data_IF_408239865759
#
_entry.id   IF_408239865759
#
_cell.length_a   1.000
_cell.length_b   1.000
_cell.length_c   1.000
_cell.angle_alpha   90.00
_cell.angle_beta   90.00
_cell.angle_gamma   90.00
#
_symmetry.space_group_name_H-M   'P 1'
#
loop_
_entity.id
_entity.type
_entity.pdbx_description
1 polymer ?
#
# COMPACT_ATOMS: atom_id res chain seq x y z
N UNK A 1 6.64 6.86 -42.16
CA UNK A 1 6.47 7.54 -40.29
C UNK A 1 5.80 6.54 -39.45
N UNK A 2 5.08 5.97 -40.02
CA UNK A 2 4.24 5.06 -39.29
C UNK A 2 5.28 3.89 -38.78
N UNK A 3 5.88 2.94 -39.63
CA UNK A 3 6.94 2.01 -39.30
C UNK A 3 7.80 2.28 -38.67
N UNK A 4 8.17 3.73 -38.72
CA UNK A 4 9.51 4.06 -37.35
C UNK A 4 8.87 4.43 -36.08
N UNK A 5 7.84 4.85 -35.71
CA UNK A 5 7.20 4.88 -34.91
C UNK A 5 6.94 3.46 -34.16
N UNK A 6 6.24 2.52 -34.78
CA UNK A 6 5.89 1.15 -34.47
C UNK A 6 7.35 0.54 -33.87
N UNK A 7 8.58 0.84 -34.32
CA UNK A 7 9.72 0.19 -34.35
C UNK A 7 10.33 1.10 -32.93
N UNK A 8 9.26 1.79 -32.36
CA UNK A 8 10.42 3.04 -31.39
C UNK A 8 9.62 2.72 -30.05
N UNK A 9 8.34 2.52 -30.39
CA UNK A 9 7.29 2.11 -29.52
C UNK A 9 6.92 0.35 -29.26
N UNK A 10 7.70 0.03 -29.87
CA UNK A 10 7.87 -2.15 -29.89
C UNK A 10 9.15 -1.95 -29.15
N UNK A 11 10.31 -1.10 -29.37
CA UNK A 11 11.95 -1.12 -28.62
C UNK A 11 11.44 -0.33 -27.25
N UNK A 12 10.85 0.69 -27.16
CA UNK A 12 10.40 1.08 -25.56
C UNK A 12 9.36 0.19 -24.81
N UNK A 13 8.68 -0.50 -25.48
CA UNK A 13 7.39 -1.73 -24.73
C UNK A 13 8.22 -2.70 -24.73
N UNK A 14 9.60 -3.57 -25.52
CA UNK A 14 10.34 -4.23 -25.06
C UNK A 14 11.46 -4.38 -23.97
N UNK A 15 11.98 -3.22 -24.27
CA UNK A 15 13.02 -2.40 -22.80
C UNK A 15 12.58 -2.60 -21.79
N UNK A 16 11.35 -1.98 -21.46
CA UNK A 16 9.81 -2.34 -20.75
C UNK A 16 9.93 -3.75 -20.10
N UNK A 17 9.87 -4.72 -20.83
CA UNK A 17 9.46 -5.62 -20.80
C UNK A 17 10.15 -6.64 -20.04
N UNK A 18 11.60 -6.06 -20.70
CA UNK A 18 12.88 -6.78 -20.31
C UNK A 18 12.96 -5.98 -18.67
N UNK A 19 12.98 -4.82 -18.54
CA UNK A 19 13.25 -4.24 -17.35
C UNK A 19 11.98 -5.31 -16.18
N UNK A 20 10.85 -5.39 -16.58
CA UNK A 20 9.95 -6.00 -15.79
C UNK A 20 10.45 -7.26 -15.62
N UNK A 21 10.49 -7.68 -16.28
CA UNK A 21 11.16 -9.63 -15.79
C UNK A 21 12.19 -9.60 -15.23
N UNK A 22 13.56 -8.15 -15.69
CA UNK A 22 14.26 -8.28 -14.52
C UNK A 22 13.91 -8.58 -12.78
N UNK A 23 12.61 -7.20 -13.12
CA UNK A 23 12.05 -7.01 -11.61
C UNK A 23 11.28 -8.07 -11.24
N UNK A 24 10.24 -9.11 -11.88
CA UNK A 24 9.64 -9.84 -11.47
C UNK A 24 10.04 -11.56 -11.66
N UNK A 25 10.87 -11.70 -12.12
CA UNK A 25 11.70 -13.36 -12.01
C UNK A 25 12.18 -13.26 -11.10
N UNK A 26 12.89 -12.77 -9.93
CA UNK A 26 13.61 -12.98 -9.23
C UNK A 26 13.13 -12.35 -7.95
N UNK A 27 11.55 -11.91 -7.79
CA UNK A 27 11.29 -11.98 -6.29
C UNK A 27 10.92 -13.51 -5.60
N UNK A 28 12.08 -13.66 -4.90
CA UNK A 28 12.00 -14.98 -3.98
C UNK A 28 10.54 -14.64 -3.14
N UNK A 29 9.13 -15.11 -3.37
CA UNK A 29 7.75 -15.33 -3.20
C UNK A 29 7.84 -15.68 -1.49
N UNK A 30 8.82 -14.40 -0.78
CA UNK A 30 8.55 -14.67 0.75
C UNK A 30 7.27 -14.69 1.07
N UNK A 31 6.67 -16.15 0.95
CA UNK A 31 5.77 -16.23 1.35
C UNK A 31 5.49 -17.41 2.81
N UNK A 32 5.37 -17.12 3.81
CA UNK A 32 4.93 -18.25 4.79
C UNK A 32 3.54 -17.38 5.90
N UNK A 33 2.43 -17.49 4.74
CA UNK A 33 1.40 -17.80 5.76
C UNK A 33 0.64 -19.25 5.18
N UNK A 34 0.63 -20.20 6.21
CA UNK A 34 0.04 -21.88 6.12
C UNK A 34 -1.06 -21.84 5.63
N UNK A 35 -1.77 -21.14 5.86
CA UNK A 35 -3.21 -20.73 5.15
C UNK A 35 -3.19 -19.50 3.98
N UNK A 36 -3.78 -19.88 2.60
CA UNK A 36 -3.82 -18.00 1.49
C UNK A 36 -5.38 -18.22 2.11
N UNK A 37 -5.35 -16.96 2.76
CA UNK A 37 -7.09 -16.46 2.59
C UNK A 37 -7.14 -16.01 1.46
N UNK A 38 -8.40 -16.24 1.10
CA UNK A 38 -9.15 -15.84 0.02
C UNK A 38 -10.24 -14.57 0.48
N UNK A 39 -10.17 -13.99 -0.82
CA UNK A 39 -10.55 -12.37 -0.81
C UNK A 39 -12.05 -12.06 -0.11
N UNK A 40 -12.65 -13.38 -0.34
CA UNK A 40 -14.07 -13.32 0.21
C UNK A 40 -14.32 -13.56 1.43
N UNK A 41 -12.98 -14.25 2.45
CA UNK A 41 -13.19 -14.08 3.45
C UNK A 41 -12.94 -13.15 4.75
N UNK A 42 -12.02 -11.75 3.55
CA UNK A 42 -11.70 -10.51 4.33
C UNK A 42 -12.78 -9.40 3.54
N UNK A 43 -13.33 -9.28 2.50
CA UNK A 43 -13.81 -8.47 1.64
C UNK A 43 -14.47 -7.29 2.30
N UNK A 44 -15.52 -7.90 3.46
CA UNK A 44 -16.24 -6.59 4.20
C UNK A 44 -15.26 -6.06 4.83
N UNK A 45 -14.18 -6.21 5.59
CA UNK A 45 -13.45 -5.29 5.96
C UNK A 45 -12.20 -4.93 5.12
N UNK A 46 -12.25 -5.42 4.13
CA UNK A 46 -11.09 -4.67 2.83
C UNK A 46 -12.02 -3.41 2.36
N UNK A 47 -13.36 -3.77 2.52
CA UNK A 47 -13.88 -2.51 2.23
C UNK A 47 -14.03 -1.36 2.92
N UNK A 48 -14.75 -1.67 3.90
CA UNK A 48 -14.47 -0.30 5.25
C UNK A 48 -12.64 -0.29 5.21
N UNK A 49 -12.02 -0.79 5.09
CA UNK A 49 -10.40 -0.22 5.11
C UNK A 49 -10.25 0.84 3.86
N UNK A 50 -10.52 0.16 2.63
CA UNK A 50 -10.31 0.88 1.48
C UNK A 50 -11.35 2.66 1.94
N UNK A 51 -12.17 2.36 2.85
CA UNK A 51 -12.94 3.60 2.50
C UNK A 51 -12.39 4.43 3.55
N UNK A 52 -11.87 3.75 4.60
CA UNK A 52 -10.60 4.75 5.72
C UNK A 52 -9.78 5.29 5.15
N UNK A 53 -9.01 4.14 4.66
CA UNK A 53 -7.39 4.84 3.71
C UNK A 53 -7.87 6.40 2.95
N UNK A 54 -8.92 5.93 2.07
CA UNK A 54 -9.76 7.61 1.19
C UNK A 54 -9.94 8.49 2.58
N UNK A 55 -10.23 8.09 3.47
CA UNK A 55 -10.88 9.19 4.32
C UNK A 55 -9.83 10.04 5.00
N UNK A 56 -8.44 8.77 4.97
CA UNK A 56 -7.53 9.86 5.59
C UNK A 56 -7.37 10.75 4.72
N UNK A 57 -7.00 11.25 3.56
CA UNK A 57 -6.95 12.05 3.04
C UNK A 57 -7.49 13.58 3.16
N UNK A 58 -8.32 13.27 4.27
CA UNK A 58 -9.74 14.42 4.27
C UNK A 58 -9.20 15.12 5.86
N UNK A 59 -9.08 16.33 5.89
CA UNK A 59 -8.75 17.48 6.94
C UNK A 59 -10.14 16.60 8.03
N UNK A 60 -9.10 16.65 9.28
CA UNK A 60 -9.19 16.20 10.77
C UNK A 60 -10.98 16.54 10.94
N UNK A 61 -11.48 17.53 10.89
CA UNK A 61 -12.77 18.03 10.90
C UNK A 61 -13.72 17.43 10.51
N UNK A 62 -13.65 17.26 9.13
CA UNK A 62 -14.19 16.29 7.81
C UNK A 62 -14.06 15.10 8.30
N UNK A 63 -12.94 14.27 8.37
CA UNK A 63 -12.48 13.19 8.12
C UNK A 63 -13.13 12.99 9.71
N UNK A 64 -13.59 13.38 10.94
CA UNK A 64 -14.17 13.11 12.28
C UNK A 64 -15.77 13.21 12.01
N UNK A 65 -16.41 13.72 11.35
CA UNK A 65 -17.87 13.88 10.64
C UNK A 65 -18.37 12.28 9.68
N UNK A 66 -17.52 11.89 8.82
CA UNK A 66 -17.46 10.95 7.87
C UNK A 66 -16.93 9.74 8.70
N UNK A 67 -15.85 9.43 10.01
CA UNK A 67 -15.73 8.53 10.47
C UNK A 67 -16.78 7.96 11.61
N UNK A 68 -17.40 9.14 12.27
CA UNK A 68 -18.91 8.89 13.32
C UNK A 68 -19.97 8.53 12.28
N UNK A 69 -20.14 8.65 10.86
CA UNK A 69 -20.94 7.95 10.00
C UNK A 69 -21.07 6.55 9.65
N UNK A 70 -19.74 6.43 9.81
CA UNK A 70 -18.69 5.16 9.68
C UNK A 70 -19.61 4.21 11.60
N UNK A 71 -19.92 4.59 12.03
CA UNK A 71 -19.87 4.56 13.41
C UNK A 71 -18.65 4.42 14.19
N UNK A 72 -17.76 4.76 13.85
CA UNK A 72 -17.06 5.24 15.15
C UNK A 72 -16.86 6.53 16.19
N UNK A 73 -17.11 6.18 17.13
CA UNK A 73 -17.51 7.28 18.13
C UNK A 73 -16.04 8.38 18.67
N UNK A 74 -15.00 7.76 18.20
CA UNK A 74 -13.56 8.36 18.95
C UNK A 74 -13.02 8.66 17.77
N UNK A 75 -12.29 9.90 18.13
CA UNK A 75 -11.26 10.47 17.15
C UNK A 75 -9.85 11.01 17.06
N UNK A 76 -8.92 11.13 16.66
CA UNK A 76 -7.94 11.92 16.99
C UNK A 76 -7.24 11.91 15.71
N UNK A 77 -7.29 13.45 15.53
CA UNK A 77 -6.03 13.65 14.05
C UNK A 77 -5.06 13.79 14.79
N UNK A 78 -3.71 13.34 14.16
CA UNK A 78 -2.39 14.17 14.11
C UNK A 78 -1.66 14.52 12.99
N UNK A 79 -1.09 15.54 13.02
CA UNK A 79 -0.51 15.81 12.11
C UNK A 79 1.27 16.45 12.42
N UNK A 80 2.33 16.22 12.16
CA UNK A 80 3.38 17.07 11.95
C UNK A 80 4.28 16.95 11.02
N UNK A 81 4.57 18.27 10.45
CA UNK A 81 5.34 18.50 9.78
C UNK A 81 5.27 17.85 8.32
N UNK A 82 3.84 17.52 7.73
CA UNK A 82 3.31 17.08 6.57
C UNK A 82 3.27 15.52 6.95
N UNK A 83 3.17 14.69 7.93
CA UNK A 83 3.34 13.31 8.47
C UNK A 83 1.84 13.44 9.27
N UNK A 84 0.64 12.94 8.80
CA UNK A 84 -0.59 12.89 8.98
C UNK A 84 -0.85 11.08 9.16
N UNK A 85 -1.93 10.93 10.56
CA UNK A 85 -2.82 9.65 10.68
C UNK A 85 -3.94 10.46 11.36
N UNK A 86 -5.06 9.06 11.14
CA UNK A 86 -6.05 9.34 11.89
C UNK A 86 -6.23 8.37 12.80
N UNK A 87 -6.15 8.22 14.33
CA UNK A 87 -6.62 7.26 15.27
C UNK A 87 -8.25 7.68 15.38
N UNK A 88 -9.04 6.50 15.27
CA UNK A 88 -10.59 5.85 15.28
C UNK A 88 -10.64 4.76 15.81
N UNK A 89 -11.81 4.92 17.13
CA UNK A 89 -12.41 3.61 17.84
C UNK A 89 -13.90 4.19 18.02
N UNK A 90 -14.34 2.96 17.73
CA UNK A 90 -15.64 2.67 18.43
C UNK A 90 -15.28 1.18 19.60
N UNK A 91 -16.23 0.53 19.88
CA UNK A 91 -16.73 -0.09 21.42
C UNK A 91 -15.49 -1.55 20.68
N UNK A 92 -15.77 -1.53 19.84
CA UNK A 92 -14.73 -3.37 19.23
C UNK A 92 -13.49 -2.90 18.22
N UNK A 93 -13.64 -1.54 18.10
CA UNK A 93 -12.16 -1.44 16.96
C UNK A 93 -11.53 -0.47 17.63
N UNK A 94 -10.01 -0.28 17.39
CA UNK A 94 -9.28 0.49 17.44
C UNK A 94 -8.64 0.50 16.19
N UNK A 95 -8.58 1.98 14.93
CA UNK A 95 -8.24 1.89 13.35
C UNK A 95 -7.05 3.25 13.29
N UNK A 96 -5.74 2.83 13.31
CA UNK A 96 -5.20 3.86 12.50
C UNK A 96 -4.82 3.68 11.14
N UNK A 97 -5.14 5.27 10.76
CA UNK A 97 -5.13 5.28 9.07
C UNK A 97 -4.59 6.20 9.01
N UNK A 98 -3.43 5.66 8.66
CA UNK A 98 -2.29 6.37 7.79
C UNK A 98 -2.58 7.27 6.53
N UNK A 99 -2.06 8.29 6.50
CA UNK A 99 -2.28 9.46 4.99
C UNK A 99 -1.35 9.15 4.72
N UNK A 100 -1.74 8.72 3.30
CA UNK A 100 0.18 9.20 1.80
C UNK A 100 0.09 10.89 1.89
N UNK A 101 0.43 10.23 0.78
CA UNK A 101 0.91 12.03 -0.25
C UNK A 101 0.24 11.37 -1.12
N UNK A 102 -0.83 12.71 -1.93
CA UNK A 102 -1.35 13.29 -2.70
C UNK A 102 -0.36 12.88 -4.07
N UNK A 103 -1.44 12.29 -5.08
CA UNK A 103 -1.17 11.59 -6.50
C UNK A 103 -0.06 12.89 -7.06
N UNK A 104 -0.59 14.38 -7.23
CA UNK A 104 0.23 15.50 -7.61
C UNK A 104 1.19 15.40 -7.13
N UNK A 105 1.83 15.53 -5.91
CA UNK A 105 3.24 15.70 -4.73
C UNK A 105 4.12 14.48 -5.05
N UNK A 106 3.07 13.34 -5.38
CA UNK A 106 4.20 11.66 -5.53
C UNK A 106 5.43 12.07 -6.34
N UNK A 107 5.93 12.86 -7.55
CA UNK A 107 6.65 13.06 -8.49
C UNK A 107 7.58 14.18 -7.50
N UNK A 108 7.56 14.84 -6.90
CA UNK A 108 8.34 15.77 -6.04
C UNK A 108 8.51 14.91 -4.78
N UNK A 109 7.77 14.19 -4.17
CA UNK A 109 8.11 13.28 -2.93
C UNK A 109 9.07 12.11 -3.71
N UNK A 110 9.27 11.45 -4.71
CA UNK A 110 9.87 10.56 -5.24
C UNK A 110 11.45 11.12 -5.40
N UNK A 111 11.80 12.76 -5.85
CA UNK A 111 12.95 12.78 -5.78
C UNK A 111 13.79 13.47 -4.55
N UNK A 112 12.87 13.81 -3.75
CA UNK A 112 13.26 14.19 -2.41
C UNK A 112 13.30 12.40 -0.97
N UNK A 113 12.76 11.64 -1.73
CA UNK A 113 12.88 10.65 -0.83
C UNK A 113 14.15 9.95 -1.04
N UNK A 114 14.53 10.39 0.34
CA UNK A 114 15.56 9.51 0.99
C UNK A 114 16.10 8.63 0.68
N UNK A 115 16.24 7.44 -0.45
CA UNK A 115 16.11 5.77 -0.79
C UNK A 115 17.00 5.01 0.52
N UNK A 116 17.92 5.98 1.37
CA UNK A 116 18.76 5.05 1.59
C UNK A 116 18.04 4.50 3.34
N UNK A 117 19.04 2.86 3.45
CA UNK A 117 17.99 2.24 4.59
C UNK A 117 17.92 2.95 5.40
N UNK A 118 17.34 2.25 6.64
CA UNK A 118 17.47 2.73 8.28
C UNK A 118 16.72 1.55 8.98
N UNK A 119 17.65 1.38 9.86
CA UNK A 119 17.56 0.47 11.18
C UNK A 119 16.17 0.22 11.41
N UNK A 120 15.45 -1.16 11.24
CA UNK A 120 13.89 -1.23 11.55
C UNK A 120 14.18 -1.31 13.40
N UNK A 121 13.26 -0.92 13.69
CA UNK A 121 12.95 -1.16 15.44
C UNK A 121 13.02 -2.88 15.85
N UNK A 122 11.76 -3.67 15.18
CA UNK A 122 11.77 -5.32 15.11
C UNK A 122 13.29 -6.32 14.62
N UNK A 123 14.24 -5.25 13.63
CA UNK A 123 15.24 -6.18 13.01
C UNK A 123 15.11 -5.73 11.81
N UNK A 124 16.28 -6.09 10.54
CA UNK A 124 16.46 -5.51 9.22
C UNK A 124 16.67 -3.88 9.32
N UNK A 125 16.18 -3.65 7.92
CA UNK A 125 16.24 -2.33 7.76
C UNK A 125 15.10 -1.90 7.02
N UNK A 126 14.89 -0.81 6.98
CA UNK A 126 13.49 0.11 6.62
C UNK A 126 13.65 1.45 5.80
N UNK A 127 12.99 1.71 4.33
CA UNK A 127 13.58 2.79 4.13
C UNK A 127 13.57 3.73 4.80
N UNK A 128 14.33 5.10 4.94
CA UNK A 128 14.31 5.69 6.13
C UNK A 128 13.24 6.52 6.06
N UNK A 129 12.83 7.37 4.40
CA UNK A 129 11.81 8.57 4.16
C UNK A 129 10.55 7.83 4.78
N UNK A 130 10.24 6.72 4.34
CA UNK A 130 9.22 5.59 5.52
C UNK A 130 9.11 5.79 6.78
N UNK A 131 10.07 5.79 7.60
CA UNK A 131 10.52 5.77 8.94
C UNK A 131 10.15 7.43 9.58
N UNK A 132 10.98 7.90 8.75
CA UNK A 132 11.26 9.17 9.76
C UNK A 132 9.25 9.79 9.16
N UNK A 133 8.88 9.65 8.30
CA UNK A 133 7.39 10.24 8.23
C UNK A 133 6.18 9.20 9.55
N UNK A 134 6.54 7.92 9.65
CA UNK A 134 6.19 7.46 10.95
C UNK A 134 6.32 7.38 12.28
N UNK A 135 8.04 8.35 12.16
CA UNK A 135 8.62 8.31 13.66
C UNK A 135 7.88 9.95 13.82
N UNK A 136 7.74 10.78 13.28
CA UNK A 136 7.32 12.30 13.39
C UNK A 136 6.23 12.01 14.26
N UNK A 137 5.15 11.03 14.16
CA UNK A 137 3.95 11.11 14.10
C UNK A 137 3.75 9.95 15.92
N UNK A 138 4.65 9.11 15.74
CA UNK A 138 5.09 8.23 16.71
C UNK A 138 4.39 8.72 18.02
N UNK A 139 4.65 9.35 19.12
CA UNK A 139 4.89 9.13 20.06
C UNK A 139 3.29 10.21 20.79
N UNK A 140 2.71 10.65 19.35
CA UNK A 140 1.34 10.97 19.81
C UNK A 140 0.51 9.64 19.26
N UNK A 141 0.94 8.85 18.55
CA UNK A 141 -0.03 7.57 18.52
C UNK A 141 -0.24 6.57 19.18
N UNK A 142 1.06 7.10 20.16
CA UNK A 142 1.41 5.85 21.03
C UNK A 142 0.46 6.36 22.70
N UNK A 143 0.18 7.97 22.55
CA UNK A 143 -0.30 8.21 23.34
C UNK A 143 -2.09 7.97 23.16
N UNK A 144 -2.19 8.12 22.33
CA UNK A 144 -3.52 7.46 21.99
C UNK A 144 -4.09 5.71 22.13
N UNK A 145 -2.97 5.21 21.36
CA UNK A 145 -3.23 3.79 21.73
C UNK A 145 -3.24 3.44 23.12
N UNK A 146 -1.96 3.79 23.79
CA UNK A 146 -2.34 3.59 25.06
C UNK A 146 -3.24 3.47 26.20
N UNK A 147 -3.79 4.86 25.78
CA UNK A 147 -5.59 5.28 26.39
C UNK A 147 -6.90 4.55 25.83
N UNK A 148 -6.47 4.57 24.58
CA UNK A 148 -7.67 4.13 23.81
C UNK A 148 -8.04 2.78 22.89
N UNK A 149 -6.77 1.91 22.72
CA UNK A 149 -7.08 0.53 22.51
C UNK A 149 -7.52 -0.46 23.15
N UNK A 150 -7.04 -0.28 24.71
CA UNK A 150 -7.69 -1.64 25.37
C UNK A 150 -7.49 -2.83 25.01
N UNK A 151 -8.89 -3.20 24.90
CA UNK A 151 -9.71 -4.61 24.60
C UNK A 151 -10.43 -4.53 22.98
N UNK A 152 -9.65 -3.67 22.12
CA UNK A 152 -10.51 -3.10 20.86
C UNK A 152 -9.67 -4.35 20.12
N UNK A 153 -10.38 -4.67 19.28
CA UNK A 153 -9.40 -5.14 17.62
C UNK A 153 -8.14 -4.02 17.23
N UNK A 154 -7.32 -4.37 16.78
CA UNK A 154 -6.64 -3.06 16.08
C UNK A 154 -6.46 -3.64 15.02
N UNK A 155 -6.98 -2.66 13.95
CA UNK A 155 -6.50 -2.63 12.37
C UNK A 155 -5.56 -1.44 12.10
N UNK A 156 -5.02 -1.52 10.70
CA UNK A 156 -3.92 -0.88 10.58
C UNK A 156 -4.14 -0.35 9.05
N UNK A 157 -4.70 0.91 8.37
CA UNK A 157 -4.71 1.00 7.31
C UNK A 157 -4.05 2.18 6.06
N UNK A 158 -3.56 1.95 5.06
CA UNK A 158 -3.08 3.41 4.36
C UNK A 158 -2.84 3.29 2.88
N UNK A 159 -2.78 4.06 2.14
CA UNK A 159 -2.44 4.51 0.61
C UNK A 159 -1.47 4.93 0.13
N UNK A 160 -0.52 4.56 -0.58
CA UNK A 160 0.86 5.03 -0.91
C UNK A 160 1.48 4.93 -0.18
N UNK A 161 2.46 6.30 0.64
CA UNK A 161 3.24 6.76 1.61
C UNK A 161 2.76 6.15 2.68
N UNK A 162 1.06 6.18 3.55
CA UNK A 162 0.52 5.71 4.25
C UNK A 162 0.45 4.35 4.70
N UNK A 163 0.87 3.34 3.14
CA UNK A 163 0.44 2.10 3.38
C UNK A 163 2.01 1.88 3.70
N UNK A 164 2.89 2.49 3.44
CA UNK A 164 4.14 2.14 3.94
C UNK A 164 4.59 2.60 5.29
N UNK A 165 4.18 3.68 6.08
CA UNK A 165 3.97 4.20 7.11
C UNK A 165 2.79 2.92 8.33
N UNK A 166 1.95 2.65 7.89
CA UNK A 166 1.37 1.43 8.10
C UNK A 166 1.63 0.41 8.45
N UNK A 167 2.70 -0.59 7.24
CA UNK A 167 3.72 -1.23 7.63
C UNK A 167 4.87 -1.09 8.64
N UNK A 168 5.11 0.19 8.38
CA UNK A 168 6.50 -0.11 9.71
C UNK A 168 5.33 0.37 11.36
N UNK A 169 4.26 1.03 11.51
CA UNK A 169 3.46 1.42 12.31
C UNK A 169 3.17 -0.48 12.84
N UNK A 170 2.79 -0.98 11.98
CA UNK A 170 2.39 -2.76 12.04
C UNK A 170 2.82 -3.44 12.42
N UNK A 171 4.55 -3.37 12.20
CA UNK A 171 5.67 -4.00 12.91
C UNK A 171 6.09 -3.42 14.14
N UNK A 172 5.73 -2.20 14.73
CA UNK A 172 6.03 -2.48 15.86
C UNK A 172 4.84 -2.15 16.62
N UNK A 173 3.85 -2.71 16.31
CA UNK A 173 2.70 -3.29 17.12
C UNK A 173 2.44 -4.17 17.03
N UNK A 174 3.38 -5.25 16.92
CA UNK A 174 3.00 -6.83 16.61
C UNK A 174 2.47 -7.49 18.14
N UNK A 175 2.76 -6.74 19.08
CA UNK A 175 2.03 -7.85 20.51
C UNK A 175 0.74 -7.36 20.77
N UNK A 176 0.30 -6.11 20.30
CA UNK A 176 -1.39 -6.25 19.52
C UNK A 176 -1.71 -7.19 18.76
N UNK A 177 -1.01 -7.93 18.18
CA UNK A 177 -2.02 -8.45 16.91
C UNK A 177 -2.37 -7.58 15.83
N UNK A 178 -2.14 -6.44 15.20
CA UNK A 178 -2.94 -5.74 14.29
C UNK A 178 -3.47 -6.81 13.04
N UNK A 179 -4.02 -5.96 12.49
CA UNK A 179 -4.45 -6.93 11.11
C UNK A 179 -4.30 -5.53 9.88
N UNK A 180 -3.42 -5.55 9.21
CA UNK A 180 -2.72 -4.53 7.95
C UNK A 180 -4.00 -4.54 7.07
N UNK A 181 -4.39 -3.55 6.07
CA UNK A 181 -4.78 -3.19 5.02
C UNK A 181 -4.25 -1.97 4.26
N UNK A 182 -3.22 -2.42 3.26
CA UNK A 182 -2.71 -1.75 2.35
C UNK A 182 -3.16 -1.18 1.09
N UNK A 183 -3.15 -0.41 0.11
CA UNK A 183 -3.50 0.06 -1.13
C UNK A 183 -2.18 1.07 -1.86
N UNK A 184 -1.37 0.28 -2.73
CA UNK A 184 -0.79 0.64 -3.48
C UNK A 184 0.54 1.09 -3.10
N UNK A 185 0.43 0.02 -1.65
CA UNK A 185 1.79 0.31 -1.04
C UNK A 185 3.15 -0.01 -1.75
N UNK A 186 4.50 0.98 -1.00
CA UNK A 186 5.51 0.53 -1.91
C UNK A 186 6.09 -0.08 -1.29
N UNK A 187 7.36 -0.51 -1.50
CA UNK A 187 8.28 -1.95 -0.73
C UNK A 187 8.83 -1.00 0.51
N UNK A 188 8.87 -1.70 1.58
CA UNK A 188 9.01 -0.81 2.64
C UNK A 188 10.27 -1.89 3.46
N UNK A 189 10.99 -2.61 3.48
CA UNK A 189 11.68 -2.84 3.90
C UNK A 189 12.73 -4.12 3.45
N UNK A 190 14.04 -4.74 4.04
CA UNK A 190 14.65 -6.05 3.76
C UNK A 190 14.23 -7.17 3.45
N UNK A 191 14.48 -8.24 3.51
CA UNK A 191 13.83 -9.85 3.86
C UNK A 191 14.44 -9.98 5.10
N UNK A 192 14.91 -9.31 6.04
CA UNK A 192 15.19 -9.60 7.34
C UNK A 192 13.84 -9.01 8.01
N UNK A 193 13.76 -7.66 7.75
CA UNK A 193 12.45 -6.92 8.29
C UNK A 193 11.07 -7.89 7.70
N UNK A 194 10.87 -8.45 6.99
CA UNK A 194 9.93 -9.19 6.37
C UNK A 194 9.76 -9.96 6.96
N UNK A 195 11.05 -10.67 7.78
CA UNK A 195 11.24 -12.33 8.09
C UNK A 195 10.73 -11.80 10.08
N UNK A 196 11.02 -10.59 10.42
CA UNK A 196 11.00 -10.41 11.70
C UNK A 196 9.49 -9.97 11.64
N UNK A 197 8.54 -9.76 10.50
CA UNK A 197 7.35 -9.45 10.57
C UNK A 197 6.55 -10.73 9.89
N UNK A 198 6.66 -11.38 9.98
CA UNK A 198 5.94 -13.00 9.95
C UNK A 198 4.74 -13.48 10.31
N UNK A 199 4.42 -13.02 11.44
CA UNK A 199 3.36 -13.13 12.26
C UNK A 199 2.35 -12.08 11.99
N UNK A 200 2.99 -10.98 11.54
CA UNK A 200 2.15 -10.32 10.90
C UNK A 200 0.76 -9.97 10.00
N UNK A 201 -0.39 -10.22 10.09
CA UNK A 201 -1.65 -10.47 9.27
C UNK A 201 -1.78 -8.91 8.40
N UNK A 202 -1.15 -8.95 7.13
CA UNK A 202 -1.42 -7.92 5.96
C UNK A 202 -2.21 -8.44 4.81
N UNK A 203 -2.86 -7.92 4.66
CA UNK A 203 -3.72 -8.02 3.03
C UNK A 203 -2.83 -6.85 2.29
N UNK A 204 -1.91 -6.85 1.10
CA UNK A 204 -1.66 -5.89 0.21
C UNK A 204 -2.34 -5.60 -0.64
N UNK A 205 -3.38 -4.81 -0.95
CA UNK A 205 -4.09 -4.56 -2.42
C UNK A 205 -2.85 -3.97 -3.49
N UNK A 206 -3.18 -4.66 -4.47
CA UNK A 206 -2.12 -3.82 -5.87
C UNK A 206 -3.13 -4.21 -7.16
N UNK A 207 -2.77 -3.30 -7.31
CA UNK A 207 -4.08 -2.35 -8.84
C UNK A 207 -2.77 -2.61 -10.18
N UNK A 208 -3.25 -3.80 -10.73
CA UNK A 208 -2.93 -3.97 -12.56
C UNK A 208 -1.26 -2.99 -12.58
N UNK A 209 -1.14 -2.12 -13.30
CA UNK A 209 0.29 -1.24 -13.82
C UNK A 209 0.41 -0.50 -12.44
N UNK A 210 -0.03 -0.03 -11.29
CA UNK A 210 0.26 0.71 -10.04
C UNK A 210 1.90 0.53 -10.06
N UNK A 211 2.39 1.86 -10.35
CA UNK A 211 3.88 2.00 -10.24
C UNK A 211 4.48 2.15 -9.25
N UNK A 212 3.96 2.34 -8.10
CA UNK A 212 3.93 2.69 -6.65
C UNK A 212 4.53 1.45 -6.22
N UNK A 213 3.55 0.45 -6.31
CA UNK A 213 3.99 -1.04 -5.98
C UNK A 213 5.46 -1.61 -6.32
N UNK A 214 6.19 -1.34 -7.33
CA UNK A 214 6.78 -1.49 -7.81
C UNK A 214 8.85 -0.77 -6.98
N UNK A 215 8.27 -0.08 -7.05
CA UNK A 215 9.17 0.74 -5.80
C UNK A 215 9.51 0.92 -4.42
N UNK A 216 10.60 0.82 -3.91
CA UNK A 216 11.91 0.96 -4.07
C UNK A 216 12.07 -0.47 -5.09
N UNK A 217 13.09 -0.47 -6.17
CA UNK A 217 13.48 -1.49 -6.70
C UNK A 217 13.82 -2.75 -6.06
N UNK A 218 13.29 -4.22 -5.94
CA UNK A 218 13.89 -5.16 -5.42
C UNK A 218 15.61 -5.57 -5.62
N UNK A 219 16.03 -5.58 -6.64
CA UNK A 219 17.68 -5.66 -6.67
C UNK A 219 18.20 -4.03 -5.49
N UNK A 220 18.23 -3.19 -4.78
CA UNK A 220 18.13 -2.34 -3.96
C UNK A 220 17.99 -3.06 -2.43
N UNK A 221 17.68 -4.46 -2.38
CA UNK A 221 17.47 -5.18 -1.37
C UNK A 221 16.15 -5.04 -0.63
N UNK A 222 15.22 -4.11 -1.46
CA UNK A 222 13.87 -3.97 -0.56
C UNK A 222 12.96 -5.02 -1.36
N UNK A 223 11.81 -5.12 -0.17
CA UNK A 223 10.91 -6.68 -0.67
C UNK A 223 9.80 -6.31 -0.02
N UNK A 224 8.84 -6.90 -0.58
CA UNK A 224 7.10 -6.46 0.36
C UNK A 224 7.16 -7.57 1.14
N UNK A 225 6.28 -7.18 2.23
CA UNK A 225 5.54 -8.02 3.06
C UNK A 225 4.15 -7.95 2.94
N UNK A 226 3.64 -9.37 3.59
CA UNK A 226 1.80 -9.35 3.55
C UNK A 226 1.32 -9.80 2.09
N UNK A 227 0.15 -10.92 2.48
CA UNK A 227 -0.47 -11.59 1.41
C UNK A 227 -0.71 -10.45 0.11
N UNK A 228 -0.56 -10.71 -1.43
CA UNK A 228 -0.90 -9.88 -2.37
C UNK A 228 -2.67 -10.42 -2.62
N UNK A 229 -3.20 -9.40 -2.44
CA UNK A 229 -4.97 -8.99 -3.32
C UNK A 229 -4.71 -8.40 -4.44
N UNK A 230 -4.34 -9.06 -5.78
CA UNK A 230 -4.08 -8.29 -6.99
C UNK A 230 -5.21 -7.97 -7.81
N UNK A 231 -5.68 -7.03 -8.36
CA UNK A 231 -6.98 -6.34 -8.91
C UNK A 231 -6.04 -6.50 -10.73
N UNK A 232 -6.72 -7.18 -11.27
CA UNK A 232 -6.42 -7.32 -12.95
C UNK A 232 -6.55 -6.42 -14.06
N UNK A 233 -6.67 -6.00 -14.86
CA UNK A 233 -6.68 -4.68 -16.18
C UNK A 233 -8.15 -4.67 -15.82
N UNK A 234 -8.88 -5.79 -15.27
CA UNK A 234 -9.86 -5.50 -15.33
C UNK A 234 -11.06 -4.77 -13.67
N UNK A 235 -9.91 -4.44 -13.06
CA UNK A 235 -10.04 -4.34 -11.33
C UNK A 235 -10.67 -5.70 -10.72
N UNK A 236 -11.01 -6.63 -11.20
CA UNK A 236 -11.05 -7.89 -11.00
C UNK A 236 -9.99 -8.71 -10.16
N UNK A 237 -10.35 -9.13 -8.91
CA UNK A 237 -9.32 -9.81 -8.15
C UNK A 237 -9.15 -11.44 -8.19
N UNK A 238 -7.69 -11.59 -8.55
CA UNK A 238 -7.24 -13.13 -9.08
C UNK A 238 -6.11 -13.09 -8.56
N UNK A 239 -5.61 -14.74 -7.88
CA UNK A 239 -4.74 -15.24 -7.26
C UNK A 239 -3.96 -15.41 -8.92
N UNK A 240 -3.37 -14.73 -9.59
CA UNK A 240 -2.38 -15.21 -10.90
C UNK A 240 -0.93 -15.65 -10.55
N UNK A 241 -0.81 -16.50 -11.24
CA UNK A 241 0.96 -16.86 -11.23
C UNK A 241 1.56 -15.56 -12.38
N UNK A 242 2.94 -15.88 -11.65
CA UNK A 242 3.65 -14.75 -11.80
C UNK A 242 3.59 -14.07 -13.54
N UNK A 243 3.27 -15.05 -14.62
CA UNK A 243 3.12 -15.22 -16.19
C UNK A 243 2.15 -14.53 -16.53
N UNK A 244 0.97 -14.96 -15.89
CA UNK A 244 -0.27 -14.32 -16.18
C UNK A 244 -0.15 -12.78 -15.48
N UNK A 245 0.20 -12.67 -14.30
CA UNK A 245 0.39 -11.26 -14.14
C UNK A 245 1.20 -10.09 -15.12
N UNK A 246 2.14 -10.85 -15.52
CA UNK A 246 2.88 -10.03 -16.65
C UNK A 246 1.62 -9.99 -18.14
N UNK A 247 1.14 -10.80 -18.58
CA UNK A 247 0.37 -10.87 -19.53
C UNK A 247 -0.76 -10.02 -19.26
N UNK A 248 -1.19 -9.94 -18.21
CA UNK A 248 -2.29 -9.08 -17.37
C UNK A 248 -2.01 -7.61 -17.88
N UNK A 249 -0.43 -7.01 -17.11
CA UNK A 249 -0.34 -6.24 -17.71
C UNK A 249 -0.05 -5.60 -18.74
N UNK A 250 0.59 -6.27 -19.43
CA UNK A 250 1.26 -6.12 -20.78
C UNK A 250 -0.18 -5.43 -21.76
N UNK A 251 -1.51 -6.39 -21.24
CA UNK A 251 -2.79 -6.31 -21.73
C UNK A 251 -3.43 -4.94 -21.32
N UNK A 252 -2.94 -4.14 -19.99
CA UNK A 252 -4.06 -3.42 -19.52
C UNK A 252 -2.56 -1.88 -20.11
N UNK A 253 -1.58 -2.07 -20.48
CA UNK A 253 -0.56 -1.12 -21.20
C UNK A 253 -1.07 -0.93 -22.49
N UNK A 254 -1.59 -2.16 -23.30
CA UNK A 254 -2.26 -2.13 -24.66
C UNK A 254 -3.09 -1.45 -24.95
N UNK A 255 -4.22 -2.18 -24.22
CA UNK A 255 -5.54 -1.08 -23.82
C UNK A 255 -5.53 -0.05 -23.73
N UNK A 256 -4.76 0.46 -22.90
CA UNK A 256 -4.92 2.80 -22.50
C UNK A 256 -3.80 2.71 -23.62
N UNK A 257 -2.83 2.32 -24.39
CA UNK A 257 -2.41 3.06 -25.59
C UNK A 257 -3.58 3.22 -26.38
N UNK A 258 -4.14 2.01 -26.57
CA UNK A 258 -5.70 1.73 -27.52
C UNK A 258 -6.74 2.91 -27.13
N UNK A 259 -6.60 2.84 -25.98
CA UNK A 259 -7.97 4.58 -25.74
C UNK A 259 -7.04 6.17 -24.99
N UNK A 260 -5.87 5.87 -25.76
CA UNK A 260 -5.20 6.98 -25.87
C UNK A 260 -4.84 7.84 -24.59
N UNK A 261 -4.31 7.21 -23.62
CA UNK A 261 -4.21 6.85 -21.92
C UNK A 261 -2.81 6.67 -21.57
N UNK A 262 -1.42 6.81 -22.15
CA UNK A 262 -0.46 6.47 -21.97
C UNK A 262 -0.08 6.14 -21.02
N UNK A 263 -0.35 6.64 -19.77
CA UNK A 263 0.12 6.76 -18.86
C UNK A 263 -1.07 6.51 -17.50
N UNK A 264 -1.09 5.32 -17.60
CA UNK A 264 -1.92 4.14 -16.61
C UNK A 264 -1.20 4.04 -15.23
N UNK A 265 -0.05 4.06 -15.16
CA UNK A 265 0.41 4.19 -14.02
C UNK A 265 0.05 4.25 -12.89
N UNK A 266 -0.10 5.59 -13.21
CA UNK A 266 -0.44 6.71 -11.96
C UNK A 266 -1.81 6.70 -11.58
N UNK A 267 -2.67 6.73 -12.78
CA UNK A 267 -4.71 5.89 -13.09
C UNK A 267 -4.73 5.26 -11.86
N UNK A 268 -3.70 3.78 -12.29
CA UNK A 268 -3.96 2.94 -11.45
C UNK A 268 -3.61 3.03 -9.49
N UNK A 269 -2.62 3.80 -9.62
CA UNK A 269 -2.31 4.22 -7.69
C UNK A 269 -3.23 4.76 -7.45
N UNK A 270 -4.61 5.43 -8.34
CA UNK A 270 -5.77 6.33 -7.94
C UNK A 270 -6.15 5.33 -6.28
N UNK A 271 -6.32 5.87 -5.33
CA UNK A 271 -7.74 5.23 -4.03
C UNK A 271 -8.95 5.44 -4.68
N UNK A 272 -9.14 5.82 -5.44
CA UNK A 272 -10.74 6.10 -6.15
C UNK A 272 -11.23 4.59 -6.68
N UNK A 273 -9.87 4.22 -7.44
CA UNK A 273 -9.73 2.86 -8.40
C UNK A 273 -9.62 1.67 -7.47
N UNK A 274 -8.62 1.71 -6.48
CA UNK A 274 -8.78 0.56 -5.09
C UNK A 274 -10.32 0.24 -3.98
N UNK A 275 -10.95 1.75 -3.94
CA UNK A 275 -11.83 1.49 -2.68
C UNK A 275 -12.82 1.06 -4.23
N UNK A 276 -13.17 1.53 -5.44
CA UNK A 276 -14.19 0.91 -6.37
C UNK A 276 -13.81 -0.44 -6.47
N UNK A 277 -12.47 -1.40 -7.11
CA UNK A 277 -12.38 -2.38 -7.42
C UNK A 277 -12.31 -3.27 -5.89
N UNK A 278 -11.98 -2.91 -5.12
CA UNK A 278 -12.57 -3.48 -3.25
C UNK A 278 -13.98 -3.66 -3.25
N UNK A 279 -15.07 -2.78 -3.55
CA UNK A 279 -15.99 -3.00 -3.41
C UNK A 279 -17.15 -3.77 -4.66
N UNK A 280 -16.32 -4.04 -5.82
CA UNK A 280 -16.90 -4.57 -7.09
C UNK A 280 -17.08 -5.69 -7.40
N UNK A 281 -15.37 -6.35 -6.38
CA UNK A 281 -15.13 -7.81 -6.11
C UNK A 281 -15.69 -8.69 -5.09
#
# INVERSE_FOLDING_TARGET
MYLRLFHIVYETIYKYIVELNCIYLNEPTGEPMNTKVEFCDVKSEAILKAEMAKIAYEDGPIAKKIFKDLGYTGHKFIDHDGAQAHCVWNKEEFVLCCRGTEPTEFNDLKADLNIWPDKAQVGGWVHNGFQTEIDDIWEDIMAVVGKQLKNRKLSICGHSLGGAMATIAGSRLMEHKPVLYTFGSPRVGNSTFVKECADLEHYRFVNNNDLVTVIPPWFMGYRHHGQVMYFNYNGIIKNLAWWRKLKDKLTGILTSWIKLKPFDGLTDHSMDNYTKYTKDN
#
